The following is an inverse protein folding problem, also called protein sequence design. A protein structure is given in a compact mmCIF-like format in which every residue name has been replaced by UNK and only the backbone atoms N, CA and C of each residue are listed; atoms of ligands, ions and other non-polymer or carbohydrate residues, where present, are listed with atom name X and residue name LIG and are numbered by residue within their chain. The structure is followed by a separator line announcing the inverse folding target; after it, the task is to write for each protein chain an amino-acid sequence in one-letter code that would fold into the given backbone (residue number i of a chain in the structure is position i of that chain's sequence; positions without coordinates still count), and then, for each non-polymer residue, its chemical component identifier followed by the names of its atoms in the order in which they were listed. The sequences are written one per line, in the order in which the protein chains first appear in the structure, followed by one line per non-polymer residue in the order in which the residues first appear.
data_IF_143459635759
#
_entry.id   IF_143459635759
#
_cell.length_a   1.000
_cell.length_b   1.000
_cell.length_c   1.000
_cell.angle_alpha   90.00
_cell.angle_beta   90.00
_cell.angle_gamma   90.00
#
_symmetry.space_group_name_H-M   'P 1'
#
loop_
_entity.id
_entity.type
_entity.pdbx_description
1 polymer ?
#
# COMPACT_ATOMS: atom_id res chain seq x y z
N UNK A 1 19.88 1.26 -1.90
CA UNK A 1 19.02 1.29 -2.81
C UNK A 1 18.37 1.81 -4.28
N UNK A 2 18.13 1.81 -5.40
CA UNK A 2 17.51 2.69 -6.07
C UNK A 2 16.76 2.09 -6.73
N UNK A 3 15.55 2.66 -7.36
CA UNK A 3 14.09 2.47 -7.56
C UNK A 3 13.94 3.36 -8.94
N UNK A 4 14.02 2.93 -9.74
CA UNK A 4 13.32 3.76 -11.21
C UNK A 4 12.26 3.97 -11.28
N UNK A 5 11.64 5.23 -11.82
CA UNK A 5 10.10 5.01 -12.10
C UNK A 5 9.61 4.10 -13.36
N UNK A 6 8.43 3.67 -12.36
CA UNK A 6 8.05 2.16 -13.43
C UNK A 6 8.23 0.33 -12.59
N UNK A 7 9.03 0.80 -12.14
CA UNK A 7 10.02 -0.61 -11.75
C UNK A 7 9.06 -1.12 -10.27
N UNK A 8 8.76 -2.59 -10.44
CA UNK A 8 8.93 -3.24 -9.05
C UNK A 8 9.99 -4.07 -8.76
N UNK A 9 10.21 -2.99 -7.76
CA UNK A 9 11.60 -3.51 -7.02
C UNK A 9 11.05 -4.76 -5.67
N UNK A 10 11.50 -5.68 -5.54
CA UNK A 10 11.32 -6.56 -4.33
C UNK A 10 12.76 -6.76 -3.56
N UNK A 11 12.14 -6.20 -1.57
CA UNK A 11 13.73 -6.62 -1.10
C UNK A 11 12.99 -8.12 -0.23
N UNK A 12 14.06 -9.15 -0.31
CA UNK A 12 13.35 -9.89 -0.27
C UNK A 12 14.51 -10.39 1.12
N UNK A 13 14.00 -11.06 2.35
CA UNK A 13 15.19 -11.24 3.35
C UNK A 13 14.51 -11.73 4.56
N UNK A 14 15.20 -12.89 5.46
CA UNK A 14 14.40 -13.48 6.52
C UNK A 14 13.76 -12.03 7.79
N UNK A 15 13.16 -12.51 8.51
CA UNK A 15 12.77 -11.36 9.78
C UNK A 15 13.61 -10.79 10.44
N UNK A 16 13.36 -9.67 10.84
CA UNK A 16 14.22 -9.38 11.46
C UNK A 16 15.99 -8.39 10.76
N UNK A 17 15.74 -8.90 9.40
CA UNK A 17 16.95 -8.03 8.26
C UNK A 17 16.78 -6.75 7.67
N UNK A 18 15.70 -6.10 8.53
CA UNK A 18 16.02 -4.56 8.10
C UNK A 18 14.25 -3.97 7.30
N UNK A 19 14.03 -4.93 6.34
CA UNK A 19 13.18 -4.78 5.50
C UNK A 19 11.81 -4.24 5.94
N UNK A 20 11.14 -3.93 6.77
CA UNK A 20 9.91 -2.86 7.48
C UNK A 20 10.95 -1.63 7.77
N UNK A 21 12.36 -1.45 8.58
CA UNK A 21 12.58 -0.45 8.97
C UNK A 21 13.07 0.25 7.72
N UNK A 22 13.37 0.01 6.73
CA UNK A 22 13.85 0.58 5.52
C UNK A 22 12.38 1.02 4.92
N UNK A 23 11.35 0.67 4.74
CA UNK A 23 9.81 1.37 4.64
C UNK A 23 10.00 2.29 5.56
N UNK A 24 9.70 2.15 7.04
CA UNK A 24 9.45 3.14 8.15
C UNK A 24 10.91 4.12 7.77
N UNK A 25 11.41 4.12 7.58
CA UNK A 25 12.66 4.89 7.29
C UNK A 25 12.08 5.86 6.37
N UNK A 26 12.32 5.06 5.31
CA UNK A 26 11.50 6.02 3.89
C UNK A 26 10.10 6.89 4.48
N UNK A 27 9.20 6.30 4.77
CA UNK A 27 7.71 6.89 5.01
C UNK A 27 7.78 7.78 6.81
N UNK A 28 9.54 7.78 6.84
CA UNK A 28 9.48 8.92 8.52
C UNK A 28 8.15 8.50 9.58
N UNK A 29 8.45 7.27 9.78
CA UNK A 29 7.37 6.35 10.86
C UNK A 29 8.15 5.58 11.33
N UNK A 30 9.61 5.61 11.27
CA UNK A 30 10.00 5.17 12.42
C UNK A 30 9.91 5.68 14.46
N UNK A 31 10.05 5.21 14.98
CA UNK A 31 9.40 5.94 16.35
C UNK A 31 10.95 5.75 17.03
N UNK A 32 11.15 7.12 17.28
CA UNK A 32 12.66 7.25 18.59
C UNK A 32 13.92 7.15 17.50
N UNK A 33 13.88 6.64 16.35
CA UNK A 33 15.63 6.14 15.58
C UNK A 33 15.72 7.28 15.04
N UNK A 34 16.84 7.38 14.74
CA UNK A 34 17.54 8.70 14.27
C UNK A 34 18.22 7.64 12.60
N UNK A 35 17.75 8.29 11.67
CA UNK A 35 18.04 7.76 10.03
C UNK A 35 19.40 8.68 9.71
N UNK A 36 20.58 8.05 9.07
CA UNK A 36 21.37 8.56 8.75
C UNK A 36 21.57 8.20 7.51
N UNK A 37 22.27 9.04 6.80
CA UNK A 37 22.25 8.31 5.41
C UNK A 37 21.37 9.81 4.72
N UNK A 38 21.11 10.31 3.54
CA UNK A 38 20.34 10.47 2.29
C UNK A 38 19.37 9.12 2.01
N UNK A 39 17.74 10.18 2.07
CA UNK A 39 16.79 8.96 1.48
C UNK A 39 15.98 10.31 0.49
N UNK A 40 15.76 10.16 -0.72
CA UNK A 40 15.85 10.81 -1.63
C UNK A 40 14.41 10.34 -2.79
N UNK A 41 13.24 11.29 -3.28
CA UNK A 41 11.89 10.79 -3.77
C UNK A 41 11.97 11.72 -4.81
N UNK A 42 11.86 11.20 -5.78
CA UNK A 42 11.99 12.17 -7.24
C UNK A 42 13.04 13.22 -6.78
N UNK A 43 13.85 12.94 -6.67
CA UNK A 43 15.38 14.23 -6.59
C UNK A 43 15.24 14.67 -5.58
N UNK A 44 14.34 14.78 -4.33
CA UNK A 44 14.17 15.47 -2.85
C UNK A 44 14.15 14.82 -1.85
N UNK A 45 15.05 15.43 -1.01
CA UNK A 45 15.08 15.12 -0.05
C UNK A 45 14.16 14.30 1.29
N UNK A 46 14.44 13.81 1.67
CA UNK A 46 12.93 12.96 2.64
C UNK A 46 12.96 13.66 4.24
N UNK A 47 14.57 13.73 4.40
CA UNK A 47 14.49 14.10 5.84
C UNK A 47 13.77 15.55 6.35
N UNK A 48 13.20 15.14 7.25
CA UNK A 48 12.54 16.11 8.25
C UNK A 48 10.97 16.22 7.49
N UNK A 49 10.30 15.05 6.68
CA UNK A 49 9.01 14.97 5.88
C UNK A 49 8.41 14.30 6.94
N UNK A 50 6.88 14.90 7.04
CA UNK A 50 5.74 14.34 7.99
C UNK A 50 5.36 12.84 6.54
N UNK A 51 4.54 11.86 7.21
CA UNK A 51 4.33 11.13 6.55
C UNK A 51 3.06 11.48 5.18
N UNK A 52 1.90 12.48 5.89
CA UNK A 52 0.95 12.88 5.46
C UNK A 52 1.72 13.42 4.16
N UNK A 53 2.77 14.34 4.45
CA UNK A 53 3.20 15.25 3.18
C UNK A 53 3.83 14.06 1.82
N UNK A 54 4.51 12.95 2.45
CA UNK A 54 4.59 11.90 1.02
C UNK A 54 3.34 11.51 0.17
N UNK A 55 1.92 11.14 1.18
CA UNK A 55 0.63 11.40 0.39
C UNK A 55 0.41 12.53 -0.25
N UNK A 56 0.77 13.81 0.06
CA UNK A 56 0.45 14.32 -1.13
C UNK A 56 1.11 14.33 -2.12
N UNK A 57 2.63 14.21 -2.30
CA UNK A 57 3.31 14.07 -2.98
C UNK A 57 3.35 12.45 -4.06
N UNK A 58 2.43 11.94 -3.79
CA UNK A 58 1.89 10.57 -4.48
C UNK A 58 2.74 9.50 -3.97
N UNK A 59 3.41 9.30 -2.57
CA UNK A 59 4.10 8.72 -2.40
C UNK A 59 3.09 7.31 -1.15
N UNK A 60 2.34 6.49 -1.10
CA UNK A 60 1.83 5.52 -0.80
C UNK A 60 2.58 4.20 0.47
N UNK A 61 1.86 3.97 1.40
CA UNK A 61 2.21 2.66 2.00
C UNK A 61 1.35 1.93 2.18
N UNK A 62 1.49 0.45 2.08
CA UNK A 62 0.40 -0.51 2.86
C UNK A 62 1.30 -1.04 4.07
N UNK A 63 1.02 -0.95 5.44
CA UNK A 63 1.60 -1.21 5.89
C UNK A 63 1.65 -3.09 6.46
N UNK A 64 2.86 -3.38 7.28
CA UNK A 64 2.72 -4.90 7.84
C UNK A 64 1.50 -4.60 8.53
N UNK A 65 -0.08 -5.64 8.58
CA UNK A 65 -1.15 -5.93 10.05
C UNK A 65 -1.50 -4.88 8.95
N UNK A 66 -2.28 -4.55 7.63
CA UNK A 66 -3.03 -3.71 7.01
C UNK A 66 -3.41 -2.87 7.32
N UNK A 67 -3.54 -2.10 8.63
CA UNK A 67 -3.71 -0.44 8.88
C UNK A 67 -5.08 -0.43 8.24
N UNK A 68 -5.35 -1.20 8.41
CA UNK A 68 -7.46 -0.39 7.81
C UNK A 68 -7.87 0.63 9.31
N UNK A 69 -8.87 1.17 8.90
CA UNK A 69 -9.59 1.60 10.08
C UNK A 69 -10.48 1.43 10.44
N UNK A 70 -10.49 -0.05 11.28
CA UNK A 70 -11.38 -0.88 12.29
C UNK A 70 -13.03 -0.40 12.23
N UNK A 71 -13.01 1.03 12.98
CA UNK A 71 -14.11 1.44 13.03
C UNK A 71 -15.16 2.25 12.52
N UNK A 72 -14.29 2.00 10.72
CA UNK A 72 -15.13 2.87 10.09
C UNK A 72 -15.49 1.92 9.01
N UNK A 73 -16.51 1.95 8.23
CA UNK A 73 -17.30 1.18 6.67
C UNK A 73 -16.09 0.94 5.60
N UNK A 74 -16.25 0.15 5.06
CA UNK A 74 -15.32 -0.15 3.78
C UNK A 74 -15.58 1.11 2.84
N UNK A 75 -16.39 1.32 2.71
CA UNK A 75 -16.52 2.48 1.88
C UNK A 75 -16.04 4.01 2.43
N UNK A 76 -16.29 4.17 3.84
CA UNK A 76 -15.24 5.20 4.47
C UNK A 76 -13.89 5.27 4.56
N UNK A 77 -13.14 3.76 4.90
CA UNK A 77 -11.52 3.19 4.38
C UNK A 77 -11.48 4.06 3.05
N UNK A 78 -12.00 3.83 1.59
CA UNK A 78 -11.13 3.94 1.02
C UNK A 78 -11.66 5.32 0.31
N UNK A 79 -12.60 6.08 1.47
CA UNK A 79 -12.65 7.60 1.05
C UNK A 79 -11.86 8.19 1.82
N UNK A 80 -11.02 7.69 2.34
CA UNK A 80 -10.15 8.25 3.50
C UNK A 80 -8.60 8.04 2.70
N UNK A 81 -8.69 7.24 1.84
CA UNK A 81 -7.57 6.94 1.12
C UNK A 81 -7.47 7.79 -0.05
N UNK A 82 -8.51 8.91 -0.66
CA UNK A 82 -8.32 10.01 -1.42
C UNK A 82 -8.41 11.18 -1.08
N UNK A 83 -8.12 11.18 0.65
CA UNK A 83 -8.36 12.57 1.28
C UNK A 83 -7.89 13.75 0.82
N UNK A 84 -6.45 13.25 0.14
CA UNK A 84 -5.76 14.58 -0.98
C UNK A 84 -6.23 15.06 -2.31
N UNK A 85 -7.62 14.36 -3.10
CA UNK A 85 -8.63 14.71 -3.86
C UNK A 85 -9.03 15.54 -3.62
N UNK A 86 -9.85 16.25 -4.27
CA UNK A 86 -10.63 17.15 -4.67
C UNK A 86 -12.00 16.48 -6.12
N UNK A 87 -11.32 15.82 -6.48
CA UNK A 87 -12.67 15.21 -8.27
C UNK A 87 -13.35 14.38 -7.48
N UNK A 88 -14.23 14.82 -6.76
CA UNK A 88 -15.77 13.49 -6.47
C UNK A 88 -16.28 12.72 -7.11
N UNK A 89 -16.16 12.98 -8.79
CA UNK A 89 -16.44 12.33 -9.88
C UNK A 89 -15.52 11.00 -9.85
N UNK A 90 -14.31 11.21 -10.36
CA UNK A 90 -13.58 10.53 -10.12
C UNK A 90 -13.31 9.71 -8.54
N UNK A 91 -13.33 10.11 -7.84
CA UNK A 91 -13.30 9.09 -6.67
C UNK A 91 -14.15 7.86 -6.37
N UNK A 92 -15.37 8.84 -6.71
CA UNK A 92 -16.65 7.51 -6.55
C UNK A 92 -16.10 6.78 -8.18
N UNK A 93 -15.85 6.71 -9.27
CA UNK A 93 -15.58 5.95 -10.64
C UNK A 93 -14.44 4.74 -9.59
N UNK A 94 -13.33 4.95 -8.89
CA UNK A 94 -12.08 4.80 -8.43
C UNK A 94 -13.05 4.14 -7.09
N UNK A 95 -13.79 3.89 -6.88
CA UNK A 95 -14.27 3.25 -5.56
C UNK A 95 -15.06 2.08 -6.57
N UNK A 96 -16.21 2.33 -7.39
CA UNK A 96 -16.42 1.58 -8.37
C UNK A 96 -15.68 0.46 -8.80
N UNK A 97 -14.24 1.12 -9.36
CA UNK A 97 -13.38 0.22 -10.22
C UNK A 97 -13.08 -0.90 -8.94
N UNK A 98 -12.32 -0.43 -7.53
CA UNK A 98 -11.99 -1.31 -6.55
C UNK A 98 -12.70 -2.47 -6.20
N UNK A 99 -14.31 -1.94 -6.19
CA UNK A 99 -15.35 -2.69 -5.76
C UNK A 99 -15.57 -3.59 -7.21
N UNK A 100 -15.40 -3.45 -8.10
CA UNK A 100 -15.44 -4.36 -9.63
C UNK A 100 -13.96 -5.70 -9.11
N UNK A 101 -13.20 -4.94 -8.64
CA UNK A 101 -11.65 -5.83 -8.77
C UNK A 101 -11.97 -6.82 -7.34
N UNK A 102 -12.80 -6.27 -6.29
CA UNK A 102 -12.81 -6.96 -5.07
C UNK A 102 -14.59 -6.89 -4.43
N UNK A 103 -15.38 -7.81 -5.54
CA UNK A 103 -16.25 -7.54 -5.40
C UNK A 103 -17.41 -8.39 -3.80
N UNK A 104 -16.45 -8.87 -3.43
CA UNK A 104 -16.64 -9.01 -1.61
C UNK A 104 -16.64 -7.56 -0.78
N UNK A 105 -15.74 -6.86 -0.97
CA UNK A 105 -15.95 -5.33 -0.27
C UNK A 105 -17.24 -4.34 -0.84
N UNK A 106 -17.85 -4.60 -2.18
CA UNK A 106 -18.73 -4.13 -2.30
C UNK A 106 -19.89 -4.70 -1.89
N UNK A 107 -19.78 -5.65 -1.94
CA UNK A 107 -21.01 -6.90 -0.96
C UNK A 107 -21.09 -5.98 0.35
N UNK A 108 -20.46 -6.08 0.88
CA UNK A 108 -19.98 -5.21 2.53
C UNK A 108 -19.91 -3.95 2.59
N UNK A 109 -20.06 -3.04 1.75
CA UNK A 109 -19.71 -1.50 1.62
C UNK A 109 -19.96 -0.56 3.16
N UNK A 110 -21.17 -1.04 3.40
CA UNK A 110 -21.62 -0.50 4.36
C UNK A 110 -21.23 -0.87 5.94
N UNK A 111 -20.78 -2.45 6.10
CA UNK A 111 -20.29 -2.94 7.43
C UNK A 111 -18.39 -2.41 7.75
N UNK A 112 -18.40 -2.71 9.01
CA UNK A 112 -17.16 -2.12 9.98
C UNK A 112 -16.06 -2.79 9.35
N UNK A 113 -14.49 -2.23 8.65
CA UNK A 113 -13.72 -2.87 8.42
C UNK A 113 -12.92 -3.88 9.41
N UNK A 114 -13.28 -3.70 10.70
CA UNK A 114 -12.66 -4.40 11.83
C UNK A 114 -13.35 -5.77 11.57
N UNK A 115 -14.50 -5.82 10.71
CA UNK A 115 -15.53 -7.67 10.67
C UNK A 115 -15.04 -7.97 9.90
N UNK A 116 -14.27 -7.99 8.79
CA UNK A 116 -13.41 -8.44 7.73
C UNK A 116 -12.48 -9.63 7.84
N UNK A 117 -12.37 -10.51 7.17
CA UNK A 117 -11.57 -11.47 6.97
C UNK A 117 -10.01 -10.88 7.02
N UNK A 118 -8.63 -11.33 7.32
CA UNK A 118 -7.54 -10.77 7.03
C UNK A 118 -7.57 -10.42 5.21
N UNK A 119 -7.85 -11.69 4.48
CA UNK A 119 -7.54 -11.01 3.27
C UNK A 119 -8.45 -9.78 3.02
N UNK A 120 -9.52 -9.84 3.21
CA UNK A 120 -10.65 -8.80 2.80
C UNK A 120 -10.09 -7.59 3.28
N UNK A 121 -9.34 -7.35 4.66
CA UNK A 121 -8.73 -6.20 5.19
C UNK A 121 -7.48 -5.79 4.39
N UNK A 122 -6.59 -6.88 3.83
CA UNK A 122 -5.78 -6.67 3.28
C UNK A 122 -5.98 -6.27 1.48
N UNK A 123 -7.08 -6.40 1.23
CA UNK A 123 -7.68 -6.03 -0.34
C UNK A 123 -8.06 -4.65 0.07
N UNK A 124 -8.87 -4.33 1.05
CA UNK A 124 -9.41 -3.00 1.68
C UNK A 124 -7.91 -1.69 1.69
N UNK A 125 -6.92 -2.64 2.19
CA UNK A 125 -5.34 -1.66 2.58
C UNK A 125 -5.10 -1.02 1.48
N UNK A 126 -4.66 -2.02 0.50
CA UNK A 126 -4.20 -2.11 -1.48
C UNK A 126 -5.35 -1.14 -1.96
N UNK A 127 -6.39 -1.42 -1.89
CA UNK A 127 -7.50 -0.32 -2.79
C UNK A 127 -7.62 0.78 -2.15
N UNK A 128 -7.77 1.04 -0.58
CA UNK A 128 -7.59 2.41 -0.09
C UNK A 128 -6.16 3.27 -0.49
N UNK A 129 -4.90 2.43 -0.62
CA UNK A 129 -3.35 2.80 -0.54
C UNK A 129 -3.55 3.29 -1.93
N UNK A 130 -3.97 2.64 -3.10
CA UNK A 130 -4.57 3.10 -4.57
C UNK A 130 -5.19 4.29 -4.74
N UNK A 131 -6.01 4.63 -3.93
CA UNK A 131 -7.07 5.87 -4.10
C UNK A 131 -6.70 7.14 -3.89
N UNK A 132 -5.35 7.52 -3.71
CA UNK A 132 -4.39 8.83 -3.96
C UNK A 132 -3.94 8.94 -5.46
N UNK A 133 -3.90 7.77 -6.03
CA UNK A 133 -3.33 7.64 -7.26
C UNK A 133 -1.76 7.64 -6.95
N UNK A 134 -1.05 6.45 -6.41
CA UNK A 134 0.15 6.80 -6.29
C UNK A 134 1.23 6.84 -6.75
N UNK A 135 2.14 7.48 -7.37
CA UNK A 135 3.64 7.58 -7.88
C UNK A 135 4.32 6.13 -7.43
N UNK A 136 4.41 6.12 -6.45
CA UNK A 136 5.20 5.09 -5.43
C UNK A 136 4.38 4.33 -4.82
N UNK A 137 4.15 3.62 -4.53
CA UNK A 137 3.61 2.31 -3.45
C UNK A 137 4.36 1.18 -2.78
N UNK A 138 4.60 1.72 -1.67
CA UNK A 138 5.37 0.85 -0.74
C UNK A 138 4.50 0.05 -0.25
N UNK A 139 4.44 -1.81 0.11
CA UNK A 139 4.29 -2.38 0.32
C UNK A 139 4.83 -3.50 1.51
N UNK A 140 4.62 -3.39 2.24
CA UNK A 140 5.28 -4.24 3.25
C UNK A 140 4.42 -5.61 3.81
N UNK A 141 4.91 -7.18 3.07
CA UNK A 141 5.02 -8.03 3.75
C UNK A 141 3.42 -8.66 3.62
N UNK A 142 2.97 -7.90 1.86
CA UNK A 142 1.27 -8.25 1.72
C UNK A 142 0.42 -9.00 1.83
N UNK A 143 1.90 -10.40 1.31
CA UNK A 143 0.89 -11.85 1.22
C UNK A 143 0.89 -12.29 2.84
N UNK A 144 1.50 -11.77 3.90
CA UNK A 144 1.50 -12.47 4.99
C UNK A 144 0.14 -12.78 5.91
N UNK A 145 0.25 -14.26 6.58
CA UNK A 145 -0.93 -14.64 7.05
C UNK A 145 -2.05 -14.98 5.93
N UNK A 146 -2.12 -14.97 4.68
CA UNK A 146 -3.60 -14.56 3.93
C UNK A 146 -3.70 -16.28 3.28
N UNK A 147 -4.95 -16.85 3.07
CA UNK A 147 -4.65 -18.42 1.85
C UNK A 147 -4.16 -18.35 0.79
N UNK A 148 -3.75 -19.16 0.13
CA UNK A 148 -2.96 -19.17 -1.39
C UNK A 148 -3.95 -18.50 -2.61
N UNK A 149 -5.08 -18.45 -2.08
CA UNK A 149 -6.18 -17.76 -3.09
C UNK A 149 -5.80 -16.38 -2.91
N UNK A 150 -5.73 -15.61 -1.99
CA UNK A 150 -5.93 -14.52 -1.60
C UNK A 150 -4.64 -14.17 -1.71
N UNK A 151 -3.23 -14.77 -1.73
CA UNK A 151 -2.20 -14.40 -2.21
C UNK A 151 -2.39 -14.10 -3.67
N UNK A 152 -2.62 -15.14 -4.34
CA UNK A 152 -2.71 -14.95 -5.83
C UNK A 152 -3.30 -13.45 -6.28
N UNK A 153 -4.73 -13.26 -5.70
CA UNK A 153 -5.31 -11.68 -5.83
C UNK A 153 -4.49 -10.80 -5.65
N UNK A 154 -3.71 -10.78 -4.53
CA UNK A 154 -3.02 -9.70 -3.88
C UNK A 154 -1.92 -9.21 -5.41
N UNK A 155 -1.20 -10.51 -5.61
CA UNK A 155 0.25 -10.39 -6.52
C UNK A 155 -0.33 -10.06 -7.91
N UNK A 156 -1.83 -10.06 -8.42
CA UNK A 156 -2.48 -10.09 -9.24
C UNK A 156 -2.66 -8.98 -9.73
N UNK A 157 -3.18 -7.62 -8.40
CA UNK A 157 -3.30 -6.47 -8.57
C UNK A 157 -1.93 -5.40 -8.22
N UNK A 158 -1.10 -6.39 -7.93
CA UNK A 158 0.23 -5.46 -7.14
C UNK A 158 0.88 -5.68 -8.88
N UNK A 159 0.56 -6.52 -9.99
CA UNK A 159 1.61 -7.04 -11.24
C UNK A 159 0.43 -6.06 -12.03
N UNK A 160 -1.07 -5.55 -11.82
CA UNK A 160 -1.63 -4.99 -12.95
C UNK A 160 -1.13 -3.32 -12.95
N UNK A 161 -1.49 -2.85 -11.01
CA UNK A 161 -0.79 -1.95 -10.58
C UNK A 161 0.23 -1.45 -11.53
N UNK A 162 1.53 -2.53 -11.50
CA UNK A 162 3.21 -2.21 -11.92
C UNK A 162 2.75 -2.15 -13.51
N UNK A 163 1.81 -2.93 -13.99
CA UNK A 163 1.61 -2.43 -15.47
C UNK A 163 0.99 -1.00 -15.80
N UNK A 164 0.00 -0.64 -14.71
CA UNK A 164 -0.69 0.60 -15.16
C UNK A 164 1.11 2.15 -15.05
N UNK A 165 2.17 1.51 -14.86
CA UNK A 165 3.18 2.49 -14.55
C UNK A 165 3.63 3.04 -13.08
N UNK A 166 2.60 2.43 -12.07
CA UNK A 166 3.03 2.49 -10.71
C UNK A 166 4.40 2.11 -10.30
N UNK A 167 5.14 2.92 -9.78
CA UNK A 167 6.62 2.38 -9.43
C UNK A 167 6.37 1.61 -8.11
N UNK A 168 7.04 0.49 -7.79
CA UNK A 168 6.36 -0.39 -6.63
C UNK A 168 7.63 -0.80 -5.96
N UNK A 169 7.73 -0.56 -4.66
CA UNK A 169 8.69 -1.47 -3.76
C UNK A 169 7.72 -2.29 -2.96
N UNK A 170 8.39 -3.55 -2.83
CA UNK A 170 7.82 -4.69 -2.67
C UNK A 170 8.44 -4.94 -1.46
N UNK A 171 7.99 -5.52 -0.47
CA UNK A 171 8.82 -5.99 0.99
C UNK A 171 8.61 -7.38 1.05
N UNK A 172 8.95 -8.46 1.01
CA UNK A 172 8.21 -9.84 0.92
C UNK A 172 9.60 -10.61 2.03
N UNK A 173 8.89 -11.78 2.38
CA UNK A 173 9.87 -12.88 2.95
C UNK A 173 10.09 -13.84 1.98
N UNK A 174 8.83 -14.51 1.42
CA UNK A 174 8.74 -15.60 0.59
C UNK A 174 9.32 -15.14 -0.92
N UNK A 175 10.59 -15.15 -1.09
CA UNK A 175 11.76 -15.30 -2.46
C UNK A 175 10.64 -15.82 -3.54
N UNK A 176 9.61 -17.06 -3.55
CA UNK A 176 9.15 -17.52 -4.36
C UNK A 176 8.11 -16.85 -4.84
N UNK A 177 6.96 -16.10 -3.86
CA UNK A 177 5.94 -15.15 -4.52
C UNK A 177 6.76 -13.97 -5.26
N UNK A 178 7.79 -13.68 -4.77
CA UNK A 178 8.10 -12.28 -4.80
C UNK A 178 8.92 -12.55 -6.74
N UNK A 179 9.09 -13.29 -7.14
CA UNK A 179 9.89 -13.53 -8.95
C UNK A 179 8.49 -14.24 -9.74
N UNK A 180 7.42 -14.25 -9.05
CA UNK A 180 6.71 -14.54 -10.27
C UNK A 180 5.62 -13.40 -10.63
#
# INVERSE_FOLDING_TARGET
LEVNKGELVTLIGANGAGKTTTLKAITGTLPDCSVEGVISYMGQPLKGKHSFQLVEQKLAMVPEGRGVFTRMSIFENLQMGAYTRNDKAGIEADIEKWFTVFPRLKERASQLAGTLSGGEQQMLAMARALMCHPTLLLLDEPSMGLSPIMVEKIFDVIRDVSRQGITILLVEQNAKLALQ
#
